data_IF_964974659901
#
_entry.id   IF_964974659901
#
_cell.length_a   1.000
_cell.length_b   1.000
_cell.length_c   1.000
_cell.angle_alpha   90.00
_cell.angle_beta   90.00
_cell.angle_gamma   90.00
#
_symmetry.space_group_name_H-M   'P 1'
#
loop_
_entity.id
_entity.type
_entity.pdbx_description
1 polymer ?
#
# COMPACT_ATOMS: atom_id res chain seq x y z
N UNK A 1 -29.59 -7.41 0.32
CA UNK A 1 -28.36 -6.96 0.96
C UNK A 1 -27.16 -6.91 -0.09
N UNK A 2 -27.06 -5.19 -0.17
CA UNK A 2 -26.15 -4.57 -1.17
C UNK A 2 -24.80 -5.50 -0.59
N UNK A 3 -24.41 -5.81 -1.33
CA UNK A 3 -22.74 -6.58 -1.17
C UNK A 3 -22.22 -5.37 -1.53
N UNK A 4 -21.89 -4.33 -0.57
CA UNK A 4 -20.79 -3.38 -0.96
C UNK A 4 -19.58 -3.88 -1.27
N UNK A 5 -19.26 -4.29 -2.72
CA UNK A 5 -17.85 -4.29 -2.97
C UNK A 5 -17.29 -2.64 -2.82
N UNK A 6 -16.34 -2.59 -1.58
CA UNK A 6 -15.78 -1.49 -1.59
C UNK A 6 -14.44 -1.78 -2.12
N UNK A 7 -14.22 -1.15 -3.40
CA UNK A 7 -13.42 -0.51 -4.69
C UNK A 7 -12.37 -0.18 -3.94
N UNK A 8 -11.06 -1.18 -3.33
CA UNK A 8 -10.04 -0.75 -2.77
C UNK A 8 -9.13 -0.82 -3.26
N UNK A 9 -9.19 0.41 -4.22
CA UNK A 9 -7.50 0.26 -5.40
C UNK A 9 -6.62 0.46 -4.42
N UNK A 10 -5.51 -0.44 -4.81
CA UNK A 10 -4.08 -0.24 -4.59
C UNK A 10 -3.32 0.43 -5.19
N UNK A 11 -2.94 1.51 -5.14
CA UNK A 11 -2.28 2.24 -5.79
C UNK A 11 -0.67 2.40 -5.34
N UNK A 12 0.34 1.97 -5.96
CA UNK A 12 1.89 2.21 -6.29
C UNK A 12 2.28 3.25 -5.81
N UNK A 13 2.83 3.37 -4.37
CA UNK A 13 3.83 4.34 -3.67
C UNK A 13 5.16 4.87 -4.50
N UNK A 14 5.83 3.34 -3.72
CA UNK A 14 7.23 3.03 -4.38
C UNK A 14 7.66 1.30 -4.17
N UNK A 15 8.81 0.97 -4.70
CA UNK A 15 8.97 -0.66 -4.85
C UNK A 15 10.93 -0.34 -4.54
N UNK A 16 10.94 -1.13 -3.65
CA UNK A 16 12.09 -1.61 -3.52
C UNK A 16 13.14 -2.61 -3.51
N UNK A 17 14.36 -2.46 -3.56
CA UNK A 17 14.80 -3.73 -4.05
C UNK A 17 15.12 -4.84 -2.35
N UNK A 18 15.02 -3.96 -1.20
CA UNK A 18 15.07 -4.81 -0.19
C UNK A 18 13.94 -4.72 0.90
N UNK A 19 13.67 -5.98 2.08
CA UNK A 19 12.25 -5.95 2.61
C UNK A 19 12.33 -4.85 3.60
N UNK A 20 13.68 -4.69 4.35
CA UNK A 20 13.83 -3.88 5.53
C UNK A 20 13.47 -2.39 4.84
N UNK A 21 14.04 -1.71 3.78
CA UNK A 21 13.50 -1.02 3.21
C UNK A 21 12.02 -0.05 3.10
N UNK A 22 11.49 -1.14 2.05
CA UNK A 22 9.92 -1.45 2.10
C UNK A 22 9.01 -1.26 3.56
N UNK A 23 9.93 -1.97 4.20
CA UNK A 23 9.02 -1.70 5.77
C UNK A 23 9.56 -0.30 6.65
N UNK A 24 10.47 0.69 6.21
CA UNK A 24 10.98 1.18 7.07
C UNK A 24 10.29 2.65 6.53
N UNK A 25 10.18 2.52 4.79
CA UNK A 25 9.49 3.85 4.09
C UNK A 25 7.59 3.36 4.18
N UNK A 26 7.30 2.35 4.47
CA UNK A 26 6.04 2.27 5.16
C UNK A 26 5.40 2.37 6.50
N UNK A 27 6.28 2.50 7.32
CA UNK A 27 6.31 2.96 8.75
C UNK A 27 6.12 4.55 8.67
N UNK A 28 7.15 5.12 8.04
CA UNK A 28 7.25 6.87 7.83
C UNK A 28 5.92 7.18 7.18
N UNK A 29 5.57 6.56 6.28
CA UNK A 29 4.24 6.64 5.45
C UNK A 29 3.15 6.14 6.31
N UNK A 30 3.00 5.76 7.31
CA UNK A 30 2.19 5.38 8.36
C UNK A 30 1.96 6.72 9.46
N UNK A 31 3.50 7.07 9.75
CA UNK A 31 3.87 8.06 10.57
C UNK A 31 3.26 9.31 10.03
N UNK A 32 3.45 9.53 8.58
CA UNK A 32 3.22 10.68 7.74
C UNK A 32 1.39 10.83 7.74
N UNK A 33 0.76 9.74 8.09
CA UNK A 33 -0.89 9.90 8.11
C UNK A 33 -1.42 9.28 7.03
N UNK A 34 -0.75 8.74 6.21
CA UNK A 34 -1.39 8.13 5.18
C UNK A 34 -2.45 6.74 5.74
N UNK A 35 -3.61 6.85 5.20
CA UNK A 35 -4.05 5.74 5.51
C UNK A 35 -3.66 4.22 5.03
N UNK A 36 -3.51 3.15 5.90
CA UNK A 36 -2.81 1.81 5.31
C UNK A 36 -2.15 2.11 4.64
N UNK A 37 -1.08 0.84 4.35
CA UNK A 37 -0.03 0.70 4.21
C UNK A 37 0.07 -0.65 3.49
N UNK A 38 0.32 -1.21 2.50
CA UNK A 38 0.55 -2.77 2.39
C UNK A 38 2.20 -2.84 1.31
N UNK A 39 2.86 -3.42 2.41
CA UNK A 39 4.17 -4.35 1.35
C UNK A 39 3.79 -5.40 0.99
N UNK A 40 3.85 -5.67 -0.77
CA UNK A 40 4.02 -6.56 -1.29
C UNK A 40 4.62 -6.93 -1.90
N UNK A 41 5.69 -8.20 -1.79
CA UNK A 41 6.86 -9.06 -2.93
C UNK A 41 6.35 -9.35 -4.18
N UNK A 42 7.03 -8.73 -5.27
CA UNK A 42 6.73 -8.78 -6.56
C UNK A 42 8.17 -9.35 -7.58
N UNK A 43 7.81 -10.62 -7.31
CA UNK A 43 9.27 -10.78 -7.85
C UNK A 43 10.78 -10.58 -6.62
N UNK A 44 11.45 -9.78 -7.68
CA UNK A 44 13.07 -9.28 -6.90
C UNK A 44 12.85 -8.47 -5.77
N UNK A 45 11.69 -6.92 -6.24
CA UNK A 45 11.29 -6.02 -5.36
C UNK A 45 10.08 -5.94 -4.50
N UNK A 46 9.97 -5.20 -3.32
CA UNK A 46 8.78 -5.15 -2.53
C UNK A 46 8.07 -3.88 -2.65
N UNK A 47 7.20 -4.27 -3.25
CA UNK A 47 6.04 -2.60 -3.71
C UNK A 47 5.44 -2.52 -2.36
N UNK A 48 5.47 -1.21 -2.04
CA UNK A 48 4.84 -0.51 -1.11
C UNK A 48 3.42 0.22 -1.74
N UNK A 49 2.16 -0.01 -1.55
CA UNK A 49 0.96 0.14 -1.88
C UNK A 49 0.47 0.92 -0.88
N UNK A 50 -0.89 2.29 -1.37
CA UNK A 50 -1.64 2.54 -0.63
C UNK A 50 -3.14 2.12 -0.98
N UNK A 51 -4.41 2.11 0.19
CA UNK A 51 -5.64 1.40 -0.55
C UNK A 51 -5.89 3.09 -0.57
N UNK A 52 -6.22 3.03 -2.03
CA UNK A 52 -6.86 4.43 -1.70
C UNK A 52 -8.72 3.80 -2.05
N UNK A 53 -9.95 4.71 -1.35
CA UNK A 53 -11.02 4.62 -1.74
C UNK A 53 -11.73 5.40 -3.14
N UNK A 54 -11.61 5.08 -3.62
CA UNK A 54 -13.07 5.05 -5.28
C UNK A 54 -14.27 5.51 -4.32
N UNK A 55 -14.45 7.33 -4.09
CA UNK A 55 -15.76 7.64 -4.13
C UNK A 55 -16.34 7.58 -5.33
N UNK A 56 -17.60 6.56 -5.76
CA UNK A 56 -18.12 6.97 -6.74
C UNK A 56 -19.80 7.79 -6.41
#
# INVERSE_FOLDING_TARGET
MPTIISNLLLRKLASFPNKSEAIAYARQKLAEGVSGVNVVPRGSVYEVNRPVRVLF
#
